data_IF_942750125055
#
_entry.id   IF_942750125055
#
_cell.length_a   1.000
_cell.length_b   1.000
_cell.length_c   1.000
_cell.angle_alpha   90.00
_cell.angle_beta   90.00
_cell.angle_gamma   90.00
#
_symmetry.space_group_name_H-M   'P 1'
#
loop_
_entity.id
_entity.type
_entity.pdbx_description
1 polymer ?
#
# COMPACT_ATOMS: atom_id res chain seq x y z
N UNK A 1 23.04 -4.48 28.19
CA UNK A 1 22.21 -3.11 27.97
C UNK A 1 21.62 -3.23 26.45
N UNK A 2 20.41 -3.03 26.31
CA UNK A 2 19.98 -3.31 24.72
C UNK A 2 19.89 -2.46 23.97
N UNK A 3 20.67 -2.47 22.68
CA UNK A 3 20.83 -1.32 21.94
C UNK A 3 19.59 -1.03 21.70
N UNK A 4 18.86 -0.21 21.95
CA UNK A 4 17.29 0.56 21.63
C UNK A 4 17.53 0.93 19.84
N UNK A 5 18.78 1.42 19.59
CA UNK A 5 18.64 1.92 18.42
C UNK A 5 18.60 0.60 17.19
N UNK A 6 18.71 -0.51 17.46
CA UNK A 6 18.58 -1.62 16.94
C UNK A 6 16.87 -2.12 16.53
N UNK A 7 15.97 -1.35 17.16
CA UNK A 7 14.77 -1.49 16.73
C UNK A 7 14.01 -0.15 15.73
N UNK A 8 14.68 0.69 15.49
CA UNK A 8 14.46 1.88 14.87
C UNK A 8 14.11 1.56 13.60
N UNK A 9 14.55 0.89 13.34
CA UNK A 9 14.71 0.55 11.49
C UNK A 9 13.41 -0.47 11.42
N UNK A 10 13.44 -1.50 11.61
CA UNK A 10 12.40 -2.37 11.93
C UNK A 10 10.97 -2.07 12.37
N UNK A 11 10.85 -1.00 13.18
CA UNK A 11 9.90 -0.19 13.65
C UNK A 11 9.12 0.57 12.38
N UNK A 12 10.04 1.24 11.84
CA UNK A 12 9.57 1.93 10.25
C UNK A 12 9.02 0.82 10.16
N UNK A 13 8.92 -0.10 9.50
CA UNK A 13 8.72 -1.71 8.27
C UNK A 13 7.32 -1.75 8.97
N UNK A 14 7.38 -1.80 10.67
CA UNK A 14 6.10 -1.62 11.43
C UNK A 14 5.32 -1.11 11.08
N UNK A 15 5.45 0.04 11.66
CA UNK A 15 4.38 0.74 11.23
C UNK A 15 3.72 1.35 9.98
N UNK A 16 4.73 0.70 8.87
CA UNK A 16 3.85 0.92 7.60
C UNK A 16 3.57 -0.15 7.20
N UNK A 17 3.54 -1.28 7.58
CA UNK A 17 2.48 -2.37 7.41
C UNK A 17 1.10 -1.97 8.42
N UNK A 18 1.42 -1.50 9.31
CA UNK A 18 0.23 -1.08 10.49
C UNK A 18 -0.84 -0.59 9.84
N UNK A 19 -0.22 0.85 9.23
CA UNK A 19 -0.94 2.31 8.62
C UNK A 19 -1.82 1.54 7.40
N UNK A 20 -1.01 0.54 6.63
CA UNK A 20 -1.55 -0.49 5.15
C UNK A 20 -2.88 -1.44 5.58
N UNK A 21 -2.77 -1.64 6.90
CA UNK A 21 -4.13 -2.64 7.19
C UNK A 21 -4.63 -2.07 7.88
N UNK A 22 -4.30 -0.86 8.79
CA UNK A 22 -5.73 0.13 8.85
C UNK A 22 -6.35 0.68 7.83
N UNK A 23 -5.54 0.66 6.65
CA UNK A 23 -6.35 1.64 5.79
C UNK A 23 -5.95 0.33 4.38
N UNK A 24 -6.85 -0.93 4.30
CA UNK A 24 -7.07 -1.89 3.18
C UNK A 24 -6.24 -1.29 2.22
N UNK A 25 -5.65 -1.77 2.31
CA UNK A 25 -4.29 -1.88 1.06
C UNK A 25 -4.09 -0.47 0.21
N UNK A 26 -4.06 0.17 0.70
CA UNK A 26 -3.61 1.76 -0.01
C UNK A 26 -2.72 1.58 -0.94
N UNK A 27 -1.41 0.90 -1.21
CA UNK A 27 -0.90 1.17 -1.64
C UNK A 27 -1.22 0.68 -3.24
N UNK A 28 -2.04 0.15 -3.49
CA UNK A 28 -3.06 -0.31 -4.76
C UNK A 28 -3.07 1.78 -5.25
N UNK A 29 -3.54 2.35 -4.89
CA UNK A 29 -3.65 3.69 -5.33
C UNK A 29 -2.29 4.37 -5.28
N UNK A 30 -1.30 3.94 -4.71
CA UNK A 30 0.16 4.34 -5.24
C UNK A 30 0.42 4.33 -6.53
N UNK A 31 0.22 2.70 -6.91
CA UNK A 31 0.63 1.87 -7.68
C UNK A 31 0.07 2.78 -8.93
N UNK A 32 -1.64 2.59 -9.20
CA UNK A 32 -2.12 3.27 -10.05
C UNK A 32 -1.73 5.15 -10.59
N UNK A 33 -1.74 5.42 -9.37
CA UNK A 33 -1.04 6.82 -9.99
C UNK A 33 0.68 6.73 -10.80
N UNK A 34 1.24 6.14 -10.09
CA UNK A 34 2.54 5.76 -11.07
C UNK A 34 2.59 5.04 -12.29
N UNK A 35 1.62 4.36 -12.85
CA UNK A 35 1.49 4.14 -14.19
C UNK A 35 0.68 4.60 -14.95
N UNK A 36 1.42 5.21 -16.17
CA UNK A 36 0.76 6.48 -16.89
C UNK A 36 -1.09 5.90 -17.51
N UNK A 37 -2.03 6.88 -17.41
CA UNK A 37 -2.68 6.18 -18.27
C UNK A 37 -2.77 5.88 -19.42
N UNK A 38 -1.95 6.02 -20.40
CA UNK A 38 -1.61 5.41 -21.44
C UNK A 38 -1.65 4.15 -21.85
N UNK A 39 -0.93 3.77 -20.16
CA UNK A 39 -0.53 2.33 -20.12
C UNK A 39 -1.40 1.80 -19.13
N UNK A 40 -2.40 2.30 -18.79
CA UNK A 40 -2.87 1.53 -17.61
C UNK A 40 -3.89 0.51 -17.74
N UNK A 41 -4.74 0.75 -18.85
CA UNK A 41 -5.28 -0.09 -19.26
C UNK A 41 -4.45 -1.72 -19.87
N UNK A 42 -3.18 -1.57 -20.06
CA UNK A 42 -2.53 -2.75 -20.80
C UNK A 42 -1.93 -3.08 -19.60
N UNK A 43 -1.37 -2.71 -18.54
CA UNK A 43 -1.06 -3.22 -17.46
C UNK A 43 -1.16 -3.29 -15.96
N UNK A 44 -2.46 -2.99 -15.85
CA UNK A 44 -3.78 -2.58 -15.01
C UNK A 44 -3.52 -4.38 -14.07
N UNK A 45 -3.43 -5.08 -15.38
CA UNK A 45 -3.99 -6.89 -14.63
C UNK A 45 -2.33 -7.10 -14.01
N UNK A 46 -1.22 -6.43 -13.82
CA UNK A 46 -0.13 -6.70 -13.24
C UNK A 46 0.17 -6.13 -11.62
N UNK A 47 -0.48 -4.79 -11.47
CA UNK A 47 -1.05 -4.33 -10.19
C UNK A 47 -0.81 -4.96 -8.82
N UNK A 48 -1.59 -6.58 -9.02
CA UNK A 48 -1.24 -7.21 -7.57
C UNK A 48 0.06 -7.41 -7.80
N UNK A 49 0.66 -7.93 -8.54
CA UNK A 49 1.76 -8.12 -8.65
C UNK A 49 3.14 -7.05 -8.04
N UNK A 50 2.65 -6.26 -8.75
CA UNK A 50 3.90 -5.20 -8.67
C UNK A 50 3.47 -4.83 -7.03
N UNK A 51 2.63 -4.82 -5.83
CA UNK A 51 2.68 -4.92 -4.66
C UNK A 51 2.96 -6.24 -4.33
N UNK A 52 2.82 -7.36 -4.55
CA UNK A 52 3.74 -8.46 -4.32
C UNK A 52 5.42 -7.87 -4.15
N UNK A 53 5.78 -7.77 -5.05
CA UNK A 53 7.30 -7.46 -5.15
C UNK A 53 7.23 -6.29 -4.46
N UNK A 54 6.66 -5.02 -4.41
CA UNK A 54 7.27 -4.21 -3.26
C UNK A 54 7.09 -4.16 -1.98
N UNK A 55 6.19 -5.52 -1.26
CA UNK A 55 6.65 -6.34 -0.14
C UNK A 55 7.21 -7.16 0.37
N UNK A 56 8.10 -8.06 -0.82
CA UNK A 56 9.20 -8.57 -1.02
C UNK A 56 10.13 -8.15 -0.98
N UNK A 57 10.72 -6.78 -1.34
CA UNK A 57 11.86 -5.63 -1.07
C UNK A 57 12.02 -5.55 0.41
N UNK A 58 10.53 -5.20 0.94
CA UNK A 58 10.74 -4.96 2.42
C UNK A 58 11.13 -6.38 3.28
N UNK A 59 10.35 -7.67 3.05
CA UNK A 59 10.57 -8.55 3.40
C UNK A 59 12.25 -9.32 3.70
N UNK A 60 12.28 -9.48 2.29
CA UNK A 60 14.03 -9.90 1.93
C UNK A 60 14.87 -8.36 2.49
N UNK A 61 14.70 -7.46 2.52
CA UNK A 61 15.25 -6.14 3.42
C UNK A 61 15.83 -6.45 4.58
N UNK A 62 14.62 -6.80 5.44
CA UNK A 62 15.21 -6.88 6.83
C UNK A 62 15.23 -8.49 7.04
N UNK A 63 15.06 -9.49 6.71
CA UNK A 63 15.73 -10.69 6.39
C UNK A 63 17.40 -10.56 6.27
N UNK A 64 17.94 -9.93 5.16
CA UNK A 64 19.08 -9.72 4.67
C UNK A 64 19.59 -8.61 6.09
N UNK A 65 19.27 -7.22 6.14
CA UNK A 65 19.96 -6.61 7.48
C UNK A 65 20.01 -7.22 8.84
N UNK A 66 19.02 -8.48 9.02
CA UNK A 66 19.29 -8.61 10.40
C UNK A 66 19.74 -10.06 10.42
N UNK A 67 20.29 -10.95 9.32
CA UNK A 67 20.54 -12.34 9.41
C UNK A 67 21.38 -12.48 8.59
N UNK A 68 21.71 -12.11 7.70
CA UNK A 68 22.61 -12.46 6.09
C UNK A 68 23.44 -11.10 6.15
N UNK A 69 22.80 -10.74 4.32
CA UNK A 69 24.15 -9.61 4.23
C UNK A 69 24.03 -8.20 4.30
N UNK A 70 23.97 -7.83 5.01
CA UNK A 70 23.84 -6.00 5.36
C UNK A 70 23.97 -5.07 4.11
N UNK A 71 24.87 -5.28 3.01
CA UNK A 71 25.15 -4.53 2.08
C UNK A 71 23.44 -5.07 0.92
N UNK A 72 23.29 -6.05 0.91
CA UNK A 72 22.76 -6.70 -0.54
C UNK A 72 20.72 -5.81 0.51
N UNK A 73 20.24 -6.45 2.01
CA UNK A 73 19.59 -5.51 2.40
C UNK A 73 19.34 -4.39 2.52
N UNK A 74 20.32 -3.54 2.58
CA UNK A 74 20.37 -2.08 2.40
C UNK A 74 19.77 -1.57 1.01
N UNK A 75 20.56 -2.37 -0.04
CA UNK A 75 20.10 -2.01 -1.34
C UNK A 75 18.36 -2.83 -1.50
N UNK A 76 18.02 -3.84 -1.44
CA UNK A 76 16.48 -4.31 -0.93
C UNK A 76 16.06 -2.74 0.12
N UNK A 77 16.32 -2.58 0.80
CA UNK A 77 15.23 -1.46 1.63
C UNK A 77 15.48 -0.04 1.24
N UNK A 78 16.44 0.01 0.51
CA UNK A 78 16.57 1.47 -0.31
C UNK A 78 15.38 1.36 -1.69
N UNK A 79 15.22 0.54 -2.11
CA UNK A 79 13.90 -0.03 -3.17
C UNK A 79 12.91 -0.10 -2.84
N UNK A 80 12.60 -0.60 -1.48
CA UNK A 80 11.76 -0.48 -0.71
C UNK A 80 10.60 0.73 -0.13
N UNK A 81 11.65 1.42 0.41
CA UNK A 81 11.30 2.82 0.68
C UNK A 81 11.63 4.02 -0.15
N UNK A 82 12.43 3.58 -1.04
CA UNK A 82 12.52 4.16 -1.94
C UNK A 82 11.00 4.60 -3.26
N UNK A 83 11.04 3.37 -3.36
CA UNK A 83 9.87 3.14 -4.28
C UNK A 83 8.01 3.79 -3.40
N UNK A 84 8.04 4.01 -2.24
CA UNK A 84 6.86 4.16 -1.58
C UNK A 84 7.21 5.72 -1.22
N UNK A 85 8.64 6.37 -0.96
CA UNK A 85 8.74 7.32 -1.30
C UNK A 85 8.12 8.46 -2.46
N UNK A 86 8.70 7.82 -3.75
CA UNK A 86 8.50 8.24 -4.95
C UNK A 86 7.13 8.11 -5.43
N UNK A 87 6.28 6.85 -5.00
CA UNK A 87 4.91 6.69 -4.78
C UNK A 87 3.95 7.53 -4.40
N UNK A 88 4.33 7.60 -3.11
CA UNK A 88 3.88 9.15 -1.87
C UNK A 88 3.73 10.14 -2.63
N UNK A 89 4.75 10.61 -2.89
CA UNK A 89 5.01 11.71 -3.81
C UNK A 89 4.50 12.05 -4.86
N UNK A 90 3.75 11.30 -6.20
CA UNK A 90 3.28 10.99 -7.21
C UNK A 90 1.94 10.69 -6.83
N UNK A 91 1.32 10.71 -5.61
CA UNK A 91 -0.38 10.55 -5.50
C UNK A 91 -0.37 12.06 -4.44
N UNK A 92 0.53 12.42 -3.51
CA UNK A 92 0.45 13.67 -3.28
C UNK A 92 0.37 15.36 -4.42
N UNK A 93 1.13 14.69 -5.17
CA UNK A 93 1.01 15.59 -6.72
C UNK A 93 0.03 15.93 -7.77
N UNK A 94 -0.99 14.68 -6.95
CA UNK A 94 -2.37 15.19 -8.05
C UNK A 94 -3.29 15.67 -6.95
N UNK A 95 -3.82 16.76 -8.12
CA UNK A 95 -4.65 17.66 -7.14
C UNK A 95 -6.14 17.87 -6.93
N UNK A 96 -6.22 16.59 -7.01
CA UNK A 96 -8.00 15.80 -6.68
C UNK A 96 -7.83 14.95 -5.53
N UNK A 97 -8.33 15.72 -4.34
CA UNK A 97 -8.26 14.64 -2.94
C UNK A 97 -9.80 14.96 -2.77
N UNK A 98 -10.64 14.92 -3.28
CA UNK A 98 -11.79 14.66 -2.54
C UNK A 98 -12.00 14.37 -1.29
N UNK A 99 -11.43 13.43 -0.79
CA UNK A 99 -11.33 12.96 0.94
C UNK A 99 -9.52 13.72 1.29
N UNK A 100 -10.03 14.50 2.52
CA UNK A 100 -8.62 14.85 2.72
C UNK A 100 -7.32 14.06 4.07
N UNK A 101 -8.36 12.76 3.68
CA UNK A 101 -7.18 12.01 4.72
C UNK A 101 -6.45 11.08 4.11
N UNK A 102 -6.60 10.80 2.63
CA UNK A 102 -5.84 10.04 1.51
C UNK A 102 -4.30 10.69 1.86
N UNK A 103 -4.14 12.07 1.31
CA UNK A 103 -3.20 12.72 0.89
C UNK A 103 -2.39 12.79 2.52
N UNK A 104 -3.05 12.71 4.09
CA UNK A 104 -2.39 12.85 5.01
C UNK A 104 -1.77 11.86 5.46
N UNK A 105 -2.63 10.37 5.10
CA UNK A 105 -1.82 8.91 4.91
C UNK A 105 -0.58 9.10 4.10
N UNK A 106 -0.59 9.57 2.84
CA UNK A 106 0.63 9.49 2.32
C UNK A 106 1.58 10.37 2.16
N UNK A 107 1.22 11.10 3.09
CA UNK A 107 2.71 12.49 3.29
C UNK A 107 2.90 11.39 4.58
N UNK A 108 2.60 10.88 5.46
CA UNK A 108 2.81 10.38 6.87
C UNK A 108 3.81 9.15 5.97
N UNK A 109 3.22 8.37 4.82
CA UNK A 109 4.38 7.13 4.52
C UNK A 109 5.52 7.41 3.90
N UNK A 110 5.03 9.08 2.97
CA UNK A 110 6.23 9.58 2.41
C UNK A 110 7.63 9.99 3.82
N UNK A 111 7.15 10.66 4.90
CA UNK A 111 7.90 10.94 5.69
C UNK A 111 8.49 9.49 6.68
N UNK A 112 7.64 8.28 6.60
CA UNK A 112 8.19 7.09 7.05
C UNK A 112 9.06 6.57 6.11
N UNK A 113 8.99 6.91 4.44
CA UNK A 113 9.95 6.03 3.59
C UNK A 113 11.15 7.13 3.75
N UNK A 114 10.98 8.42 3.94
CA UNK A 114 12.17 9.07 3.74
C UNK A 114 13.56 8.74 5.43
N UNK A 115 11.94 8.88 6.42
CA UNK A 115 13.40 8.28 7.77
C UNK A 115 14.07 6.71 7.32
N UNK A 116 13.24 5.80 6.72
CA UNK A 116 13.50 4.73 6.26
C UNK A 116 14.92 4.58 5.73
N UNK A 117 15.06 5.03 4.71
CA UNK A 117 15.71 5.86 3.87
C UNK A 117 17.10 6.40 5.08
N UNK A 118 17.07 7.16 5.14
CA UNK A 118 17.95 8.04 6.05
C UNK A 118 18.74 6.88 7.22
N UNK A 119 17.81 6.18 7.75
CA UNK A 119 18.21 4.99 8.85
C UNK A 119 19.37 3.90 8.26
N UNK A 120 19.07 3.53 7.09
CA UNK A 120 19.27 2.97 6.06
C UNK A 120 21.09 3.48 5.54
N UNK A 121 21.24 4.23 5.48
CA UNK A 121 22.40 5.26 5.39
C UNK A 121 22.90 5.31 6.95
N UNK A 122 22.79 5.62 8.00
CA UNK A 122 23.37 5.48 8.83
C UNK A 122 24.04 4.16 9.05
N UNK A 123 23.24 2.62 8.79
CA UNK A 123 23.90 1.68 9.10
C UNK A 123 23.61 0.92 10.25
N UNK A 124 22.74 1.09 11.08
CA UNK A 124 22.44 0.61 12.04
C UNK A 124 21.84 -0.86 12.15
N UNK A 125 22.38 -1.72 13.41
CA UNK A 125 21.97 -2.61 13.63
C UNK A 125 20.66 -2.81 13.31
N UNK A 126 20.31 -4.00 13.56
CA UNK A 126 18.84 -4.29 13.18
C UNK A 126 18.39 -5.87 13.89
N UNK A 127 17.61 -5.42 14.89
CA UNK A 127 16.95 -6.36 15.77
C UNK A 127 16.51 -7.48 14.73
N UNK A 128 16.64 -8.76 15.06
CA UNK A 128 16.38 -10.51 14.00
C UNK A 128 14.56 -10.23 15.18
N UNK A 129 14.28 -10.38 16.33
CA UNK A 129 13.33 -10.86 16.75
C UNK A 129 11.91 -9.73 16.13
N UNK A 130 12.62 -8.39 15.99
CA UNK A 130 11.38 -7.29 15.77
C UNK A 130 11.08 -7.32 14.01
N UNK A 131 12.37 -7.46 13.45
CA UNK A 131 12.44 -8.07 11.98
C UNK A 131 11.16 -8.98 11.60
N UNK A 132 11.53 -10.43 12.45
CA UNK A 132 10.51 -11.24 12.06
C UNK A 132 9.09 -11.35 12.11
N UNK A 133 8.69 -10.08 13.29
CA UNK A 133 7.32 -10.16 13.47
C UNK A 133 6.92 -8.94 12.08
N UNK A 134 7.90 -7.47 11.89
CA UNK A 134 7.74 -6.72 10.47
C UNK A 134 7.49 -7.75 9.22
N UNK A 135 8.27 -8.45 8.94
CA UNK A 135 8.05 -9.40 7.86
C UNK A 135 6.58 -9.99 8.00
N UNK A 136 6.49 -10.46 8.77
CA UNK A 136 5.09 -11.30 8.84
C UNK A 136 3.99 -10.16 8.55
N UNK A 137 3.65 -9.39 9.51
CA UNK A 137 3.26 -8.07 9.48
C UNK A 137 2.82 -7.55 7.25
N UNK A 138 4.18 -7.53 6.91
CA UNK A 138 4.63 -7.10 5.43
C UNK A 138 3.54 -7.88 4.70
N UNK A 139 4.12 -9.75 4.97
CA UNK A 139 3.45 -10.80 4.37
C UNK A 139 1.74 -10.54 4.02
N UNK A 140 1.32 -10.32 5.43
CA UNK A 140 -0.03 -9.71 6.01
C UNK A 140 -0.08 -8.55 4.97
N UNK A 141 0.37 -7.94 4.62
CA UNK A 141 -0.15 -6.47 4.13
C UNK A 141 0.13 -6.56 2.63
N UNK A 142 1.10 -7.48 2.44
CA UNK A 142 1.28 -7.87 0.42
C UNK A 142 -0.09 -8.55 0.19
N UNK A 143 -0.58 -9.33 1.14
CA UNK A 143 -2.14 -9.99 0.48
C UNK A 143 -3.17 -9.29 0.59
N UNK A 144 -3.65 -7.92 1.59
CA UNK A 144 -4.60 -7.23 1.94
C UNK A 144 -4.37 -6.61 0.41
N UNK A 145 -3.38 -6.15 0.60
CA UNK A 145 -3.08 -5.10 -0.56
C UNK A 145 -2.87 -5.19 -2.48
N UNK A 146 -2.48 -6.80 -2.37
CA UNK A 146 -2.83 -7.40 -3.24
C UNK A 146 -4.34 -7.77 -4.08
N UNK A 147 -5.30 -7.86 -3.08
CA UNK A 147 -6.49 -8.24 -3.25
C UNK A 147 -7.48 -6.72 -3.49
N UNK A 148 -6.73 -6.05 -2.11
CA UNK A 148 -7.42 -4.62 -2.67
C UNK A 148 -7.16 -3.98 -4.14
N UNK A 149 -5.97 -4.64 -4.87
CA UNK A 149 -5.55 -4.19 -6.38
C UNK A 149 -6.72 -4.87 -7.42
N UNK A 150 -6.91 -6.15 -6.76
CA UNK A 150 -8.18 -7.07 -7.60
C UNK A 150 -9.27 -6.16 -7.81
N UNK A 151 -9.71 -5.59 -6.61
CA UNK A 151 -10.78 -5.11 -6.84
C UNK A 151 -10.53 -3.45 -7.71
N UNK A 152 -9.70 -2.87 -7.54
CA UNK A 152 -9.47 -1.71 -8.53
C UNK A 152 -9.56 -1.94 -9.82
N UNK A 153 -8.99 -3.19 -10.04
CA UNK A 153 -8.44 -3.62 -11.59
C UNK A 153 -9.76 -3.79 -12.42
N UNK A 154 -10.56 -4.75 -11.33
CA UNK A 154 -11.65 -5.18 -11.90
C UNK A 154 -12.85 -4.04 -11.91
N UNK A 155 -12.51 -3.29 -11.04
CA UNK A 155 -13.13 -1.74 -10.98
C UNK A 155 -13.35 -0.71 -12.33
N UNK A 156 -11.64 -0.62 -12.70
CA UNK A 156 -11.09 -0.15 -13.99
C UNK A 156 -12.01 -0.74 -15.01
N UNK A 157 -12.13 -2.32 -15.37
CA UNK A 157 -12.23 -2.55 -16.44
C UNK A 157 -13.59 -2.68 -16.31
N UNK A 158 -14.48 -3.02 -15.41
CA UNK A 158 -16.06 -2.94 -15.82
C UNK A 158 -16.61 -1.19 -16.21
N UNK A 159 -15.91 0.01 -15.58
CA UNK A 159 -15.95 1.15 -16.08
C UNK A 159 -15.63 1.59 -17.73
N UNK A 160 -14.82 0.60 -18.18
CA UNK A 160 -13.98 0.53 -19.46
C UNK A 160 -15.01 -0.47 -20.31
N UNK A 161 -15.04 -0.96 -20.16
CA UNK A 161 -16.54 -2.18 -20.47
C UNK A 161 -17.17 -1.92 -20.77
N UNK A 162 -18.23 -1.30 -19.68
CA UNK A 162 -19.70 -0.66 -19.89
C UNK A 162 -19.78 0.51 -20.54
N UNK A 163 -19.32 1.20 -20.77
CA UNK A 163 -19.06 2.42 -21.78
C UNK A 163 -20.04 3.58 -21.41
N UNK A 164 -20.79 3.48 -20.49
CA UNK A 164 -21.95 3.91 -19.59
C UNK A 164 -21.75 4.05 -18.12
N UNK A 165 -22.22 4.44 -17.33
CA UNK A 165 -22.47 3.90 -15.98
C UNK A 165 -23.76 3.52 -16.29
N UNK A 166 -24.03 2.17 -15.61
CA UNK A 166 -25.34 1.82 -15.60
C UNK A 166 -26.23 2.67 -14.84
N UNK A 167 -27.22 3.61 -15.59
CA UNK A 167 -27.87 4.47 -15.02
C UNK A 167 -28.94 4.42 -13.62
N UNK A 168 -28.74 2.75 -13.03
CA UNK A 168 -28.91 2.09 -12.26
C UNK A 168 -27.83 1.81 -10.72
N UNK A 169 -26.84 2.21 -11.08
CA UNK A 169 -25.47 2.07 -10.45
C UNK A 169 -25.40 3.31 -8.82
N UNK A 170 -26.20 4.58 -9.52
CA UNK A 170 -26.45 5.56 -8.41
C UNK A 170 -27.98 5.64 -8.48
N UNK A 171 -28.62 4.99 -8.74
CA UNK A 171 -29.87 4.65 -8.52
C UNK A 171 -30.39 4.23 -7.58
N UNK A 172 -29.74 2.91 -6.72
CA UNK A 172 -29.73 2.25 -5.33
C UNK A 172 -29.25 3.18 -4.22
N UNK A 173 -28.43 4.36 -4.44
CA UNK A 173 -27.78 5.16 -3.68
C UNK A 173 -28.84 6.98 -3.38
N UNK A 174 -29.28 7.15 -4.71
CA UNK A 174 -29.86 8.30 -4.63
C UNK A 174 -31.50 8.49 -4.75
N UNK A 175 -31.73 7.04 -4.63
CA UNK A 175 -33.21 6.67 -4.72
C UNK A 175 -33.32 5.62 -3.97
N UNK A 176 -33.16 4.93 -2.42
CA UNK A 176 -33.74 4.11 -1.42
C UNK A 176 -35.06 4.11 -1.86
N UNK A 177 -35.95 3.09 -3.13
CA UNK A 177 -36.71 2.33 -2.92
C UNK A 177 -37.23 1.83 -1.89
N UNK A 178 -38.03 2.77 -1.21
CA UNK A 178 -38.25 2.22 0.18
C UNK A 178 -39.41 1.55 -0.17
N UNK A 179 -38.59 -0.01 -0.41
CA UNK A 179 -39.84 -1.30 -0.29
C UNK A 179 -40.47 -1.59 0.76
N UNK A 180 -41.79 -1.65 0.70
CA UNK A 180 -42.51 -1.36 1.76
C UNK A 180 -42.27 -3.06 2.80
N UNK A 181 -41.89 -3.36 3.74
CA UNK A 181 -41.49 -4.26 4.83
C UNK A 181 -42.55 -5.18 3.99
N UNK A 182 -42.54 -6.58 3.80
CA UNK A 182 -43.02 -7.46 3.03
C UNK A 182 -43.78 -7.69 4.43
N UNK A 183 -45.15 -7.86 3.51
CA UNK A 183 -46.73 -8.29 4.49
C UNK A 183 -46.85 -8.19 5.01
N UNK A 184 -47.30 -6.88 5.61
CA UNK A 184 -49.00 -6.66 6.88
C UNK A 184 -50.23 -6.63 5.52
N UNK A 185 -50.59 -7.75 5.91
CA UNK A 185 -51.62 -8.13 4.93
C UNK A 185 -52.22 -9.22 6.33
N UNK A 186 -53.66 -8.52 6.60
CA UNK A 186 -54.66 -9.34 7.19
C UNK A 186 -54.62 -9.46 9.21
#
# INVERSE_FOLDING_TARGET
MTNWKSYLLPALFLIQAGINLVFYGFPAVMFSVVIPASLYGKLAWALPFLIFGYFAFGILALYYLSASNVRRGRFLGFLYFGAGALGSAAVLSEFIHETPMLPAIFALWLALSLLGTLLLFRGIEVSWKLSLVAMLLLGVSAIVSASTAQWVVEDYYAHVHIGEIPENATVIVAYPENVSPPNATG
#
